data_IF_322196391769
#
_entry.id   IF_322196391769
#
_cell.length_a   1.000
_cell.length_b   1.000
_cell.length_c   1.000
_cell.angle_alpha   90.00
_cell.angle_beta   90.00
_cell.angle_gamma   90.00
#
_symmetry.space_group_name_H-M   'P 1'
#
loop_
_entity.id
_entity.type
_entity.pdbx_description
1 polymer ?
#
# COMPACT_ATOMS: atom_id res chain seq x y z
N UNK A 1 -11.15 29.78 2.79
CA UNK A 1 -12.82 29.84 3.50
C UNK A 1 -13.64 29.28 2.80
N UNK A 2 -13.97 29.87 1.47
CA UNK A 2 -15.12 29.48 0.80
C UNK A 2 -15.03 27.98 0.38
N UNK A 3 -13.79 27.58 -0.43
CA UNK A 3 -13.38 26.12 -0.93
C UNK A 3 -13.57 25.23 0.79
N UNK A 4 -13.17 25.62 1.84
CA UNK A 4 -13.50 24.32 3.18
C UNK A 4 -14.80 24.16 3.32
N UNK A 5 -16.01 25.22 3.28
CA UNK A 5 -16.99 25.17 3.49
C UNK A 5 -17.63 24.15 2.56
N UNK A 6 -17.18 24.71 1.02
CA UNK A 6 -17.89 23.76 0.22
C UNK A 6 -17.66 22.20 0.34
N UNK A 7 -16.51 21.89 0.50
CA UNK A 7 -16.23 20.85 1.34
C UNK A 7 -16.79 19.97 2.50
N UNK A 8 -17.18 20.81 3.20
CA UNK A 8 -17.57 20.32 4.55
C UNK A 8 -19.40 20.15 3.86
N UNK A 9 -19.76 20.81 3.16
CA UNK A 9 -21.09 20.77 2.51
C UNK A 9 -21.38 19.71 1.72
N UNK A 10 -20.57 19.61 0.72
CA UNK A 10 -20.18 18.25 -0.17
C UNK A 10 -19.94 16.85 0.33
N UNK A 11 -19.07 16.44 1.79
CA UNK A 11 -19.04 15.75 2.77
C UNK A 11 -20.38 15.40 3.62
N UNK A 12 -21.04 16.77 4.14
CA UNK A 12 -21.98 16.13 4.16
C UNK A 12 -23.54 15.76 3.34
N UNK A 13 -23.47 16.17 2.59
CA UNK A 13 -24.62 15.96 1.66
C UNK A 13 -24.30 14.47 0.93
N UNK A 14 -22.91 14.30 0.48
CA UNK A 14 -22.84 13.11 0.10
C UNK A 14 -22.64 11.82 1.58
N UNK A 15 -22.46 12.13 2.42
CA UNK A 15 -22.43 10.99 3.64
C UNK A 15 -23.79 10.96 3.84
N UNK A 16 -24.52 11.95 3.49
CA UNK A 16 -26.13 11.61 3.89
C UNK A 16 -26.66 10.86 3.47
N UNK A 17 -26.38 10.70 1.45
CA UNK A 17 -26.73 10.18 0.44
C UNK A 17 -26.17 8.42 0.94
N UNK A 18 -25.00 8.45 0.97
CA UNK A 18 -24.07 7.26 1.07
C UNK A 18 -23.51 6.90 2.29
N UNK A 19 -24.43 6.62 3.64
CA UNK A 19 -24.59 5.96 4.80
C UNK A 19 -23.91 4.86 5.13
N UNK A 20 -23.75 4.13 3.52
CA UNK A 20 -23.15 2.77 4.28
C UNK A 20 -21.79 2.77 3.39
N UNK A 21 -21.52 3.42 2.70
CA UNK A 21 -19.98 3.90 2.16
C UNK A 21 -19.22 4.18 3.14
N UNK A 22 -20.04 5.68 3.95
CA UNK A 22 -18.91 5.77 4.80
C UNK A 22 -18.98 4.45 6.09
N UNK A 23 -19.64 4.13 6.62
CA UNK A 23 -19.50 2.89 7.42
C UNK A 23 -18.47 2.09 6.84
N UNK A 24 -18.56 1.96 5.69
CA UNK A 24 -17.37 0.78 5.07
C UNK A 24 -15.77 1.90 5.10
N UNK A 25 -15.51 2.79 5.09
CA UNK A 25 -14.99 3.84 5.48
C UNK A 25 -14.39 4.30 6.59
N UNK A 26 -15.19 4.00 7.20
CA UNK A 26 -14.57 3.56 9.01
C UNK A 26 -14.36 2.77 9.03
N UNK A 27 -14.92 1.79 8.75
CA UNK A 27 -14.42 0.26 9.27
C UNK A 27 -13.07 -0.04 8.86
N UNK A 28 -12.57 0.67 7.47
CA UNK A 28 -11.23 0.29 6.58
C UNK A 28 -10.04 1.47 7.45
N UNK A 29 -10.63 2.86 8.24
CA UNK A 29 -9.91 3.47 8.33
C UNK A 29 -9.53 2.81 10.35
N UNK A 30 -10.14 2.43 11.01
CA UNK A 30 -9.93 2.12 11.87
C UNK A 30 -9.10 0.53 11.60
N UNK A 31 -9.85 -0.40 10.43
CA UNK A 31 -8.67 -1.78 9.74
C UNK A 31 -7.06 -1.00 9.78
N UNK A 32 -7.11 -0.14 8.98
CA UNK A 32 -5.58 0.54 8.72
C UNK A 32 -4.90 1.29 9.49
N UNK A 33 -5.83 1.50 10.99
CA UNK A 33 -4.72 1.81 12.09
C UNK A 33 -4.38 0.60 12.64
N UNK A 34 -5.16 -0.45 12.66
CA UNK A 34 -4.06 -1.68 13.37
C UNK A 34 -3.61 -2.14 11.92
N UNK A 35 -3.70 -2.77 10.60
CA UNK A 35 -2.92 -2.97 9.96
C UNK A 35 -1.53 -1.70 9.74
N UNK A 36 -1.29 -0.53 10.41
CA UNK A 36 -0.22 0.22 10.04
C UNK A 36 0.09 -0.05 11.54
N UNK A 37 0.08 0.15 12.17
CA UNK A 37 0.40 -0.72 13.94
C UNK A 37 1.40 -1.84 13.87
N UNK A 38 0.76 -3.01 13.11
CA UNK A 38 1.26 -4.24 12.62
C UNK A 38 2.39 -3.99 11.72
N UNK A 39 2.06 -3.32 10.57
CA UNK A 39 3.05 -2.75 9.84
C UNK A 39 4.84 -2.13 10.42
N UNK A 40 4.58 -1.33 11.71
CA UNK A 40 5.24 -0.50 12.21
C UNK A 40 6.18 -1.32 13.61
N UNK A 41 5.35 -2.52 14.36
CA UNK A 41 5.90 -2.85 14.84
C UNK A 41 6.70 -4.50 14.47
N UNK A 42 6.01 -5.22 13.31
CA UNK A 42 6.99 -6.70 12.40
C UNK A 42 8.31 -6.43 12.11
N UNK A 43 8.91 -5.42 11.82
CA UNK A 43 10.40 -5.33 11.90
C UNK A 43 11.12 -5.46 13.06
N UNK A 44 10.29 -4.85 14.31
CA UNK A 44 11.11 -4.23 15.75
C UNK A 44 10.67 -5.76 16.13
N UNK A 45 9.92 -6.23 16.15
CA UNK A 45 9.35 -7.93 16.52
C UNK A 45 10.50 -9.07 16.18
N UNK A 46 10.75 -8.89 14.84
CA UNK A 46 11.83 -10.17 14.19
C UNK A 46 13.47 -9.92 14.65
N UNK A 47 13.83 -8.58 14.47
CA UNK A 47 15.11 -7.74 15.18
C UNK A 47 15.06 -8.26 16.55
N UNK A 48 14.09 -7.72 17.82
CA UNK A 48 13.99 -8.06 18.86
C UNK A 48 14.17 -9.29 19.33
N UNK A 49 13.81 -10.52 18.62
CA UNK A 49 14.04 -11.99 18.78
C UNK A 49 15.27 -11.75 18.60
N UNK A 50 16.40 -11.45 18.14
CA UNK A 50 18.11 -11.30 17.63
C UNK A 50 18.15 -11.65 15.93
N UNK A 51 17.63 -11.87 15.31
CA UNK A 51 17.71 -12.22 13.66
C UNK A 51 18.26 -10.94 13.55
N UNK A 52 18.83 -10.79 12.32
CA UNK A 52 19.78 -9.71 11.29
C UNK A 52 18.46 -9.23 10.55
N UNK A 53 18.73 -7.76 9.75
CA UNK A 53 17.95 -6.92 9.14
C UNK A 53 17.55 -7.75 7.95
N UNK A 54 18.71 -8.78 7.37
CA UNK A 54 18.89 -9.30 6.11
C UNK A 54 17.64 -10.43 6.17
N UNK A 55 17.52 -11.18 7.54
CA UNK A 55 16.54 -12.21 7.58
C UNK A 55 15.27 -11.82 7.92
N UNK A 56 15.02 -10.57 8.67
CA UNK A 56 13.95 -9.54 9.06
C UNK A 56 13.66 -9.44 7.69
N UNK A 57 14.31 -8.98 6.42
CA UNK A 57 13.92 -8.68 5.64
C UNK A 57 13.48 -9.77 4.52
N UNK A 58 13.64 -10.72 4.33
CA UNK A 58 13.05 -11.93 3.92
C UNK A 58 12.19 -12.40 4.31
N UNK A 59 11.83 -12.38 5.73
CA UNK A 59 10.66 -12.87 6.50
C UNK A 59 9.48 -11.65 5.98
N UNK A 60 9.52 -10.66 5.74
CA UNK A 60 8.43 -9.22 5.49
C UNK A 60 8.46 -9.50 4.41
N UNK A 61 9.38 -9.30 3.59
CA UNK A 61 9.06 -9.82 1.72
C UNK A 61 8.15 -11.32 1.72
N UNK A 62 7.89 -12.52 2.28
CA UNK A 62 7.47 -13.62 2.19
C UNK A 62 5.93 -12.72 2.48
N UNK A 63 5.49 -12.14 2.70
CA UNK A 63 3.81 -11.18 2.87
C UNK A 63 3.35 -11.44 1.19
N UNK A 64 4.26 -10.64 0.57
CA UNK A 64 3.99 -10.19 -0.87
C UNK A 64 4.03 -11.58 -1.50
N UNK A 65 4.78 -12.65 -1.39
CA UNK A 65 5.06 -13.46 -2.21
C UNK A 65 3.86 -14.94 -2.02
N UNK A 66 3.36 -14.57 -0.31
CA UNK A 66 2.87 -15.24 -0.29
C UNK A 66 1.01 -14.28 -0.91
N UNK A 67 0.67 -13.33 -0.90
CA UNK A 67 -0.24 -12.80 -1.37
C UNK A 67 -0.49 -12.74 -2.78
N UNK A 68 0.42 -13.11 -3.56
CA UNK A 68 0.97 -12.95 -4.80
C UNK A 68 0.19 -14.62 -5.35
N UNK A 69 0.47 -15.79 -4.34
CA UNK A 69 -0.05 -16.98 -4.43
C UNK A 69 -1.71 -16.78 -4.01
N UNK A 70 -1.91 -16.54 -3.12
CA UNK A 70 -3.03 -16.21 -2.32
C UNK A 70 -3.69 -15.73 -3.55
N UNK A 71 -3.79 -14.48 -4.14
CA UNK A 71 -4.62 -14.01 -5.23
C UNK A 71 -4.90 -14.98 -6.62
N UNK A 72 -4.00 -15.68 -7.05
CA UNK A 72 -4.19 -16.55 -7.67
C UNK A 72 -5.23 -17.75 -6.87
N UNK A 73 -5.31 -18.36 -5.71
CA UNK A 73 -5.80 -19.18 -5.13
C UNK A 73 -7.51 -18.41 -4.75
N UNK A 74 -7.49 -17.27 -4.53
CA UNK A 74 -8.72 -16.94 -4.11
C UNK A 74 -9.43 -16.25 -5.48
N UNK A 75 -8.70 -15.74 -6.56
CA UNK A 75 -9.49 -16.13 -7.85
C UNK A 75 -10.04 -16.76 -8.14
N UNK A 76 -9.75 -18.27 -7.91
CA UNK A 76 -10.02 -19.62 -9.06
C UNK A 76 -11.65 -19.88 -7.31
N UNK A 77 -11.31 -19.77 -6.27
CA UNK A 77 -11.94 -20.92 -5.16
C UNK A 77 -13.03 -19.53 -4.56
N UNK A 78 -12.96 -18.43 -4.62
CA UNK A 78 -13.99 -16.94 -4.18
C UNK A 78 -14.08 -15.90 -5.09
N UNK A 79 -14.27 -16.64 -6.27
CA UNK A 79 -15.05 -16.06 -7.46
C UNK A 79 -16.41 -15.67 -7.38
N UNK A 80 -17.24 -15.97 -6.51
CA UNK A 80 -18.17 -15.40 -6.20
C UNK A 80 -18.55 -15.24 -4.73
N UNK A 81 -17.50 -15.01 -3.88
CA UNK A 81 -18.03 -14.88 -2.55
C UNK A 81 -18.18 -13.26 -2.59
N UNK A 82 -19.60 -13.45 -1.68
CA UNK A 82 -19.66 -12.06 -1.72
C UNK A 82 -18.88 -11.01 -0.21
N UNK A 83 -18.79 -9.51 -0.34
CA UNK A 83 -17.97 -8.85 0.14
C UNK A 83 -18.45 -9.17 2.26
N UNK A 84 -19.40 -9.56 2.73
CA UNK A 84 -19.28 -10.09 3.52
C UNK A 84 -18.47 -11.41 4.03
N UNK A 85 -18.41 -11.95 3.26
CA UNK A 85 -17.76 -13.64 3.49
C UNK A 85 -16.10 -13.52 3.91
N UNK A 86 -15.87 -12.25 2.54
CA UNK A 86 -14.08 -11.85 2.44
C UNK A 86 -13.73 -11.53 3.54
N UNK A 87 -14.91 -10.01 4.13
CA UNK A 87 -14.52 -9.58 5.10
C UNK A 87 -14.14 -10.26 6.66
N UNK A 88 -15.03 -11.17 6.58
CA UNK A 88 -15.27 -12.46 7.78
C UNK A 88 -13.98 -13.20 7.81
N UNK A 89 -13.70 -13.58 6.78
CA UNK A 89 -12.54 -14.65 6.70
C UNK A 89 -10.90 -13.58 7.37
N UNK A 90 -11.61 -12.22 6.40
CA UNK A 90 -9.99 -11.47 6.87
C UNK A 90 -10.12 -11.00 8.07
N UNK A 91 -11.25 -10.57 8.76
CA UNK A 91 -11.50 -10.41 10.28
C UNK A 91 -10.83 -11.51 11.29
N UNK A 92 -11.30 -12.61 11.24
CA UNK A 92 -10.31 -13.91 11.45
C UNK A 92 -8.69 -13.77 11.35
N UNK A 93 -8.26 -13.97 10.22
CA UNK A 93 -7.32 -13.79 9.97
C UNK A 93 -6.44 -12.81 10.74
N UNK A 94 -6.92 -11.52 10.24
CA UNK A 94 -6.28 -10.28 10.99
C UNK A 94 -6.20 -10.23 12.63
N UNK A 95 -7.17 -11.47 13.89
CA UNK A 95 -7.31 -11.26 14.64
C UNK A 95 -6.32 -12.35 15.17
N UNK A 96 -5.92 -13.38 14.63
CA UNK A 96 -4.88 -14.60 14.41
C UNK A 96 -3.50 -14.36 14.53
N UNK A 97 -2.75 -13.53 13.09
CA UNK A 97 -1.88 -12.80 13.06
C UNK A 97 -0.99 -12.19 14.35
N UNK A 98 -1.33 -11.08 15.50
CA UNK A 98 -0.68 -10.51 15.80
C UNK A 98 0.05 -11.57 16.91
N UNK A 99 -1.14 -12.40 17.38
CA UNK A 99 -0.84 -13.55 18.16
C UNK A 99 0.24 -14.08 17.87
N UNK A 100 0.09 -14.78 16.69
CA UNK A 100 0.90 -15.44 16.48
C UNK A 100 2.53 -15.06 16.18
N UNK A 101 2.39 -13.62 16.10
CA UNK A 101 3.71 -12.83 15.43
C UNK A 101 4.28 -12.52 17.03
N UNK A 102 3.54 -12.59 18.04
CA UNK A 102 3.43 -11.79 19.14
C UNK A 102 4.48 -13.03 20.27
N UNK A 103 3.82 -14.42 20.15
CA UNK A 103 4.30 -15.37 20.83
C UNK A 103 5.78 -15.83 20.32
N UNK A 104 5.85 -15.82 19.23
CA UNK A 104 6.57 -16.13 18.29
C UNK A 104 8.42 -15.64 18.87
N UNK A 105 9.35 -16.65 18.78
CA UNK A 105 10.97 -16.06 18.35
C UNK A 105 11.38 -17.27 17.40
N UNK A 106 10.76 -18.07 16.36
CA UNK A 106 11.16 -18.89 15.77
C UNK A 106 10.66 -18.55 14.10
N UNK A 107 11.82 -18.60 13.34
CA UNK A 107 11.19 -17.89 11.95
C UNK A 107 10.18 -18.38 10.89
N UNK A 108 10.08 -20.10 11.38
CA UNK A 108 9.01 -20.37 10.23
C UNK A 108 7.55 -19.91 10.42
N UNK A 109 7.82 -19.38 11.90
CA UNK A 109 6.03 -18.91 12.19
C UNK A 109 6.46 -17.26 11.85
N UNK A 110 7.28 -16.43 11.91
CA UNK A 110 7.50 -15.53 11.58
C UNK A 110 6.81 -14.97 10.23
N UNK A 111 7.44 -16.10 9.14
CA UNK A 111 7.08 -16.69 7.79
C UNK A 111 5.41 -16.54 7.66
N UNK A 112 4.77 -17.63 8.76
CA UNK A 112 3.58 -17.50 8.50
C UNK A 112 2.29 -16.50 8.91
N UNK A 113 3.39 -15.77 9.78
CA UNK A 113 2.63 -14.81 9.88
C UNK A 113 2.65 -13.53 9.05
N UNK A 114 3.36 -13.14 7.87
CA UNK A 114 3.95 -12.78 7.29
C UNK A 114 3.08 -13.64 5.89
N UNK A 115 3.04 -14.53 5.48
CA UNK A 115 2.16 -15.15 4.95
C UNK A 115 0.60 -14.97 4.91
N UNK A 116 0.07 -14.84 6.33
CA UNK A 116 -1.20 -14.33 6.68
C UNK A 116 -1.62 -12.94 6.38
N UNK A 117 -0.44 -11.74 6.85
CA UNK A 117 -0.53 -10.88 6.40
C UNK A 117 -0.83 -10.53 4.83
N UNK A 118 0.09 -11.52 4.43
CA UNK A 118 -0.76 -10.90 2.67
C UNK A 118 -1.95 -11.62 2.36
N UNK A 119 -2.15 -12.82 2.31
CA UNK A 119 -3.36 -13.26 2.79
C UNK A 119 -4.53 -11.96 3.03
N UNK A 120 -4.27 -11.49 4.48
CA UNK A 120 -5.94 -10.82 4.93
C UNK A 120 -5.89 -9.17 3.71
N UNK A 121 -4.52 -8.69 3.50
CA UNK A 121 -4.44 -7.61 2.57
C UNK A 121 -5.03 -7.91 1.27
N UNK A 122 -5.06 -9.05 0.50
CA UNK A 122 -5.92 -9.52 -0.36
C UNK A 122 -7.09 -9.60 -0.57
N UNK A 123 -7.81 -10.58 0.77
CA UNK A 123 -8.86 -10.97 1.04
C UNK A 123 -9.48 -9.28 1.57
N UNK A 124 -8.81 -8.25 1.86
CA UNK A 124 -9.48 -6.71 2.13
C UNK A 124 -9.92 -6.37 0.49
N UNK A 125 -8.78 -6.43 -0.16
CA UNK A 125 -8.94 -5.81 -1.64
C UNK A 125 -10.16 -6.38 -2.21
N UNK A 126 -10.34 -7.82 -2.17
CA UNK A 126 -11.16 -8.49 -3.10
C UNK A 126 -12.33 -7.73 -2.31
N UNK A 127 -12.77 -7.61 -1.00
CA UNK A 127 -14.24 -7.25 -0.18
C UNK A 127 -14.26 -5.75 -0.14
N UNK A 128 -13.05 -4.99 -1.12
CA UNK A 128 -13.18 -4.27 -1.17
C UNK A 128 -14.34 -3.51 -2.75
N UNK A 129 -14.18 -4.53 -4.09
CA UNK A 129 -13.95 -4.23 -4.86
C UNK A 129 -15.46 -5.13 -5.00
N UNK A 130 -15.69 -6.22 -4.27
CA UNK A 130 -16.96 -6.63 -4.48
C UNK A 130 -18.34 -5.64 -3.89
N UNK A 131 -16.85 -5.08 -2.54
CA UNK A 131 -18.58 -3.87 -1.98
C UNK A 131 -18.79 -2.84 -2.63
N UNK A 132 -17.87 -2.31 -3.53
CA UNK A 132 -18.19 -1.06 -4.34
C UNK A 132 -19.09 -1.72 -5.79
N UNK A 133 -18.84 -2.92 -6.28
CA UNK A 133 -19.67 -3.17 -7.09
C UNK A 133 -20.76 -3.96 -7.10
N UNK A 134 -21.13 -3.76 -6.01
CA UNK A 134 -22.70 -4.20 -5.57
C UNK A 134 -23.61 -3.44 -5.06
N UNK A 135 -22.57 -2.24 -4.28
CA UNK A 135 -23.50 -1.45 -3.17
C UNK A 135 -23.35 0.27 -3.43
N UNK A 136 -22.19 0.44 -4.49
CA UNK A 136 -22.60 1.52 -5.16
C UNK A 136 -23.02 1.63 -6.57
N UNK A 137 -23.71 3.04 -7.24
CA UNK A 137 -23.72 2.64 -8.51
C UNK A 137 -22.68 2.77 -9.45
N UNK A 138 -22.87 2.65 -11.03
CA UNK A 138 -21.85 2.23 -11.48
C UNK A 138 -20.47 3.96 -11.88
N UNK A 139 -21.49 4.70 -11.59
CA UNK A 139 -21.11 6.04 -12.48
C UNK A 139 -20.23 6.66 -10.53
N UNK A 140 -20.46 5.98 -10.14
CA UNK A 140 -20.02 6.27 -8.41
C UNK A 140 -18.69 5.99 -8.25
N UNK A 141 -18.66 4.13 -8.43
CA UNK A 141 -17.49 3.63 -8.26
C UNK A 141 -16.07 4.53 -8.32
N UNK A 142 -15.43 5.02 -9.49
CA UNK A 142 -14.44 5.58 -9.00
C UNK A 142 -14.41 7.00 -7.75
N UNK A 143 -15.20 7.03 -6.98
CA UNK A 143 -15.45 8.56 -6.20
C UNK A 143 -15.88 7.51 -5.00
N UNK A 144 -16.30 6.38 -4.98
CA UNK A 144 -16.35 5.23 -3.68
C UNK A 144 -14.54 5.06 -3.03
N UNK A 145 -14.14 4.51 -4.28
CA UNK A 145 -12.46 4.19 -3.91
C UNK A 145 -11.83 5.49 -3.63
N UNK A 146 -11.73 6.54 -3.88
CA UNK A 146 -11.61 7.69 -3.73
C UNK A 146 -11.95 8.31 -2.29
N UNK A 147 -13.00 7.77 -1.56
CA UNK A 147 -13.15 8.07 -0.38
C UNK A 147 -12.93 6.69 0.47
N UNK A 148 -12.53 5.76 0.04
CA UNK A 148 -12.52 4.44 0.91
C UNK A 148 -10.52 4.84 0.80
N UNK A 149 -10.15 5.37 -0.43
CA UNK A 149 -8.61 6.17 -0.35
C UNK A 149 -8.14 6.65 0.93
N UNK A 150 -8.91 8.21 1.24
CA UNK A 150 -8.85 8.68 1.80
C UNK A 150 -8.46 8.36 3.68
N UNK A 151 -9.44 7.37 4.07
CA UNK A 151 -9.91 7.20 5.28
C UNK A 151 -8.50 6.20 5.28
N UNK A 152 -8.20 5.24 4.34
CA UNK A 152 -7.45 4.38 4.75
C UNK A 152 -6.01 5.10 4.55
N UNK A 153 -5.80 6.28 4.07
CA UNK A 153 -4.48 6.71 3.78
C UNK A 153 -4.56 7.97 5.08
N UNK A 154 -5.80 8.07 5.95
CA UNK A 154 -5.94 9.01 7.32
C UNK A 154 -5.37 7.39 8.45
N UNK A 155 -5.68 6.37 8.05
CA UNK A 155 -5.44 5.11 9.06
C UNK A 155 -3.62 5.37 9.28
N UNK A 156 -3.16 5.21 7.88
CA UNK A 156 -2.28 4.85 7.95
C UNK A 156 -1.14 5.70 8.07
N UNK A 157 -1.39 7.52 8.24
CA UNK A 157 -0.91 8.35 8.86
C UNK A 157 -0.85 8.56 10.46
N UNK A 158 -2.00 7.89 11.18
CA UNK A 158 -2.23 7.87 12.47
C UNK A 158 -1.49 6.86 13.01
N UNK A 159 -1.63 5.43 12.40
CA UNK A 159 -1.19 4.63 13.03
C UNK A 159 0.83 4.37 13.78
N UNK A 160 1.24 5.21 13.05
CA UNK A 160 3.14 5.25 13.62
C UNK A 160 2.81 6.45 14.36
N UNK A 161 2.00 7.62 14.71
CA UNK A 161 2.08 8.31 16.11
C UNK A 161 1.70 7.46 16.71
N UNK A 162 0.41 7.17 16.85
CA UNK A 162 -0.25 6.33 17.84
C UNK A 162 0.56 5.01 18.52
N UNK A 163 1.31 4.25 17.26
CA UNK A 163 2.25 3.15 17.99
C UNK A 163 3.21 3.68 18.85
N UNK A 164 4.28 4.71 18.33
CA UNK A 164 5.33 5.77 19.03
C UNK A 164 4.57 5.81 20.29
N UNK A 165 3.90 6.65 20.42
CA UNK A 165 3.52 7.23 22.12
C UNK A 165 3.11 5.67 23.03
N UNK A 166 2.83 4.72 22.21
CA UNK A 166 2.72 3.08 23.05
C UNK A 166 4.19 2.43 23.30
N UNK A 167 5.07 2.59 22.49
CA UNK A 167 6.62 1.33 22.35
C UNK A 167 7.00 2.71 23.51
N UNK A 168 7.40 1.73 24.50
CA UNK A 168 7.90 2.36 25.77
C UNK A 168 9.93 1.66 25.04
N UNK A 169 10.93 2.04 26.25
CA UNK A 169 12.53 1.26 26.24
C UNK A 169 12.02 -0.13 25.35
N UNK A 170 11.46 -0.80 25.56
CA UNK A 170 11.23 -1.90 25.50
C UNK A 170 9.94 -2.48 24.37
N UNK A 171 9.76 -3.38 23.68
CA UNK A 171 8.84 -3.63 22.78
C UNK A 171 7.80 -4.54 23.67
N UNK A 172 6.95 -4.64 24.47
CA UNK A 172 5.87 -5.42 25.17
C UNK A 172 4.63 -5.43 24.07
N UNK A 173 3.49 -5.90 25.15
CA UNK A 173 2.29 -6.65 24.70
C UNK A 173 1.53 -5.31 24.09
N UNK A 174 1.52 -4.14 24.78
CA UNK A 174 0.91 -3.14 24.45
C UNK A 174 0.56 -2.46 23.25
N UNK A 175 1.55 -2.33 22.13
CA UNK A 175 1.22 -2.19 20.69
C UNK A 175 0.25 -3.61 20.24
N UNK A 176 0.29 -4.69 20.99
CA UNK A 176 -0.50 -6.04 20.44
C UNK A 176 -1.45 -5.22 20.40
N UNK A 177 -1.94 -5.32 21.60
CA UNK A 177 -3.65 -5.07 22.58
C UNK A 177 -3.90 -3.69 21.41
N UNK A 178 -3.46 -2.46 21.62
CA UNK A 178 -3.82 -1.17 21.31
C UNK A 178 -4.28 -1.68 19.09
N UNK A 179 -3.37 -2.69 18.51
CA UNK A 179 -3.69 -2.74 17.20
C UNK A 179 -5.04 -3.80 17.28
N UNK A 180 -5.45 -4.72 18.36
CA UNK A 180 -6.54 -5.55 18.62
C UNK A 180 -7.94 -4.70 18.65
N UNK A 181 -7.47 -3.74 19.28
CA UNK A 181 -8.37 -2.76 20.02
C UNK A 181 -8.90 -1.95 18.72
N UNK A 182 -8.13 -1.57 17.70
CA UNK A 182 -8.77 -0.92 16.79
C UNK A 182 -9.32 -1.50 15.51
N UNK A 183 -8.52 -3.24 15.17
CA UNK A 183 -9.26 -3.81 14.56
C UNK A 183 -10.78 -4.53 15.73
N UNK A 184 -10.71 -4.29 16.62
CA UNK A 184 -12.48 -4.37 17.23
C UNK A 184 -13.19 -3.27 17.15
N UNK A 185 -12.65 -2.12 16.67
CA UNK A 185 -13.82 -0.72 16.53
C UNK A 185 -13.61 -0.94 14.67
N UNK A 186 -12.79 -1.43 14.39
CA UNK A 186 -12.92 -1.91 12.87
C UNK A 186 -14.40 -3.05 12.25
N UNK A 187 -14.11 -4.26 13.17
CA UNK A 187 -15.33 -5.37 13.48
C UNK A 187 -16.94 -4.79 13.48
N UNK A 188 -17.24 -3.36 14.59
CA UNK A 188 -17.90 -3.33 14.93
C UNK A 188 -18.57 -2.67 13.67
N UNK A 189 -18.01 -1.56 13.23
CA UNK A 189 -18.52 -0.87 11.62
C UNK A 189 -18.86 -1.90 10.58
N UNK A 190 -18.03 -3.30 10.69
CA UNK A 190 -18.16 -4.14 9.73
C UNK A 190 -19.77 -4.80 10.19
N UNK A 191 -19.76 -5.57 11.49
CA UNK A 191 -21.24 -5.48 12.09
C UNK A 191 -22.04 -4.77 11.27
N UNK A 192 -22.12 -3.33 11.97
CA UNK A 192 -22.89 -2.42 11.24
C UNK A 192 -23.52 -2.58 9.48
N UNK A 193 -22.28 -2.76 8.81
CA UNK A 193 -22.53 -2.78 7.66
C UNK A 193 -22.95 -4.14 7.43
N UNK A 194 -22.96 -5.65 7.59
CA UNK A 194 -23.58 -6.63 7.47
C UNK A 194 -25.04 -6.74 7.73
N UNK A 195 -25.37 -6.14 9.33
CA UNK A 195 -27.32 -5.78 9.48
C UNK A 195 -27.15 -5.65 8.42
N UNK A 196 -27.22 -4.11 8.48
CA UNK A 196 -27.56 -3.06 7.45
C UNK A 196 -28.13 -3.97 5.85
N UNK A 197 -26.91 -3.92 5.52
CA UNK A 197 -26.18 -4.73 4.09
C UNK A 197 -27.62 -5.74 3.63
N UNK A 198 -28.31 -6.54 4.69
CA UNK A 198 -29.34 -7.60 4.51
C UNK A 198 -30.70 -6.75 4.22
N UNK A 199 -30.78 -5.68 4.87
CA UNK A 199 -32.02 -5.62 4.61
C UNK A 199 -32.14 -4.52 2.96
N UNK A 200 -31.36 -4.45 2.32
CA UNK A 200 -31.16 -4.33 0.95
C UNK A 200 -31.33 -5.25 -0.33
N UNK A 201 -32.14 -5.73 -1.23
CA UNK A 201 -32.39 -6.48 -1.99
C UNK A 201 -31.19 -6.62 -3.06
N UNK A 202 -30.35 -7.77 -3.04
CA UNK A 202 -29.50 -7.92 -3.66
C UNK A 202 -29.63 -7.50 -4.95
N UNK A 203 -28.98 -6.49 -5.80
CA UNK A 203 -29.18 -6.51 -7.41
C UNK A 203 -28.27 -7.41 -7.62
N UNK A 204 -28.68 -8.75 -8.20
CA UNK A 204 -27.82 -9.55 -8.98
C UNK A 204 -27.79 -9.14 -10.58
N UNK A 205 -26.91 -7.77 -10.61
CA UNK A 205 -26.37 -7.88 -12.28
C UNK A 205 -25.17 -9.20 -12.22
N UNK A 206 -25.38 -9.93 -13.19
CA UNK A 206 -25.20 -10.97 -13.98
C UNK A 206 -23.48 -10.54 -14.62
N UNK A 207 -22.27 -10.41 -13.33
CA UNK A 207 -20.77 -10.41 -13.49
C UNK A 207 -20.87 -11.43 -14.98
N UNK A 208 -20.26 -10.71 -15.88
CA UNK A 208 -20.09 -11.41 -17.28
C UNK A 208 -19.29 -12.37 -17.12
N UNK A 209 -19.68 -13.42 -17.73
CA UNK A 209 -19.01 -14.87 -17.50
C UNK A 209 -17.61 -14.80 -17.83
N UNK A 210 -16.77 -14.40 -17.05
CA UNK A 210 -15.17 -14.57 -17.90
C UNK A 210 -14.69 -15.97 -18.01
N UNK A 211 -14.63 -16.30 -19.64
CA UNK A 211 -14.09 -17.54 -19.93
C UNK A 211 -12.48 -17.71 -19.84
N UNK A 212 -12.09 -18.47 -18.80
CA UNK A 212 -10.56 -18.60 -18.62
C UNK A 212 -9.96 -18.75 -19.77
N UNK A 213 -8.69 -17.68 -20.56
CA UNK A 213 -8.50 -18.20 -21.28
C UNK A 213 -7.15 -19.39 -21.19
N UNK A 214 -6.84 -20.44 -22.10
CA UNK A 214 -5.70 -21.65 -21.55
C UNK A 214 -4.94 -20.48 -20.99
N UNK A 215 -4.08 -21.56 -20.01
CA UNK A 215 -2.44 -20.78 -18.91
C UNK A 215 -1.76 -20.30 -20.05
N UNK A 216 -0.87 -21.14 -21.49
CA UNK A 216 -0.15 -20.64 -21.83
C UNK A 216 -0.62 -19.71 -23.14
N UNK A 217 -2.11 -19.20 -22.99
CA UNK A 217 -1.93 -18.56 -23.97
C UNK A 217 -2.24 -17.49 -23.66
N UNK A 218 -2.18 -17.04 -21.21
CA UNK A 218 -2.45 -16.16 -20.79
C UNK A 218 -0.64 -15.51 -20.42
N UNK A 219 -0.08 -16.66 -20.32
CA UNK A 219 1.81 -16.35 -20.16
C UNK A 219 1.99 -15.71 -21.63
N UNK A 220 1.41 -16.35 -22.97
CA UNK A 220 2.22 -15.58 -23.86
C UNK A 220 1.76 -14.19 -24.53
N UNK A 221 0.55 -14.24 -23.87
CA UNK A 221 -0.18 -12.55 -24.03
C UNK A 221 1.18 -11.71 -23.41
N UNK A 222 1.12 -11.99 -21.50
CA UNK A 222 1.49 -11.37 -20.70
C UNK A 222 3.26 -10.65 -21.34
N UNK A 223 3.74 -12.39 -22.00
CA UNK A 223 4.61 -11.51 -22.24
C UNK A 223 5.19 -11.14 -23.58
N UNK A 224 4.04 -11.11 -24.13
CA UNK A 224 3.56 -9.84 -25.49
C UNK A 224 3.77 -8.28 -24.85
N UNK A 225 2.67 -8.73 -23.98
CA UNK A 225 2.61 -6.37 -23.65
C UNK A 225 3.60 -6.38 -22.31
N UNK A 226 3.98 -7.45 -21.48
CA UNK A 226 5.45 -7.17 -20.79
C UNK A 226 6.19 -6.11 -21.47
N UNK A 227 6.70 -6.74 -22.52
CA UNK A 227 7.96 -6.25 -23.76
C UNK A 227 7.97 -5.47 -23.68
N UNK A 228 6.42 -4.86 -23.94
CA UNK A 228 5.86 -2.93 -24.42
C UNK A 228 6.48 -2.29 -23.51
N UNK A 229 5.62 -2.86 -22.21
CA UNK A 229 5.82 -2.22 -21.09
C UNK A 229 6.65 -1.86 -19.96
N UNK A 230 7.62 -2.99 -20.76
CA UNK A 230 8.64 -3.47 -19.34
C UNK A 230 9.32 -1.80 -18.71
N UNK A 231 9.52 -0.92 -19.62
CA UNK A 231 10.04 0.32 -18.53
C UNK A 231 9.00 0.93 -17.76
N UNK A 232 7.82 0.92 -17.96
CA UNK A 232 6.29 1.60 -16.82
C UNK A 232 6.87 0.05 -15.72
N UNK A 233 6.69 -1.20 -16.20
CA UNK A 233 6.62 -2.09 -15.01
C UNK A 233 7.88 -2.35 -14.53
N UNK A 234 8.93 -1.84 -14.38
CA UNK A 234 10.78 -1.55 -13.84
C UNK A 234 9.84 -0.55 -13.16
N UNK A 235 9.77 0.84 -13.67
CA UNK A 235 9.58 1.75 -12.92
C UNK A 235 8.42 1.63 -11.92
N UNK A 236 7.32 1.07 -11.54
CA UNK A 236 6.69 1.30 -10.66
C UNK A 236 6.71 -0.55 -9.39
N UNK A 237 7.77 -1.10 -10.28
CA UNK A 237 8.48 -2.19 -8.93
C UNK A 237 9.50 -1.43 -8.11
N UNK A 238 10.05 -0.43 -8.99
CA UNK A 238 11.27 0.72 -8.08
C UNK A 238 10.61 1.60 -7.22
N UNK A 239 9.35 1.95 -7.57
CA UNK A 239 8.25 3.18 -6.28
C UNK A 239 7.51 2.20 -5.63
N UNK A 240 7.65 1.15 -5.60
CA UNK A 240 6.93 -0.26 -4.62
C UNK A 240 8.23 -0.46 -3.63
N UNK A 241 9.34 -1.00 -4.52
CA UNK A 241 10.58 -1.05 -3.47
C UNK A 241 10.85 0.15 -2.71
N UNK A 242 10.86 1.38 -3.39
CA UNK A 242 11.07 2.40 -2.49
C UNK A 242 10.09 2.95 -1.11
N UNK A 243 8.71 2.35 -1.32
CA UNK A 243 7.82 1.93 -0.41
C UNK A 243 8.24 1.04 0.98
N UNK A 244 8.48 -0.11 0.17
CA UNK A 244 8.58 -0.80 1.12
C UNK A 244 10.18 -1.10 1.78
N UNK A 245 11.10 0.02 1.57
CA UNK A 245 12.40 0.45 2.47
C UNK A 245 11.71 1.24 3.47
N UNK A 246 10.73 2.06 3.19
CA UNK A 246 10.44 3.13 4.75
C UNK A 246 9.31 1.92 5.19
N UNK A 247 9.06 0.84 4.94
CA UNK A 247 8.24 0.45 5.64
C UNK A 247 8.94 -0.81 6.61
N UNK A 248 9.79 -1.22 6.22
CA UNK A 248 10.82 -1.94 6.57
C UNK A 248 11.82 -1.65 7.81
N UNK A 249 12.70 -0.70 6.76
CA UNK A 249 13.76 -0.20 8.25
C UNK A 249 13.23 1.11 8.72
N UNK A 250 12.37 1.86 8.21
CA UNK A 250 11.76 3.14 8.91
C UNK A 250 11.96 2.67 10.14
N UNK A 251 10.79 2.28 10.63
CA UNK A 251 10.68 1.81 12.21
C UNK A 251 11.90 1.64 13.14
N UNK A 252 12.67 0.89 12.60
CA UNK A 252 13.67 0.62 13.40
C UNK A 252 14.58 1.89 12.97
N UNK A 253 14.38 2.34 11.93
CA UNK A 253 15.60 4.02 12.29
C UNK A 253 15.01 5.08 13.05
N UNK A 254 13.73 4.88 13.09
CA UNK A 254 12.63 5.46 14.26
C UNK A 254 13.12 5.50 15.60
N UNK A 255 13.27 4.01 15.85
CA UNK A 255 14.14 3.83 17.10
C UNK A 255 15.10 4.61 17.57
N UNK A 256 16.05 4.82 16.54
CA UNK A 256 17.12 5.23 16.91
C UNK A 256 17.49 6.74 17.23
N UNK A 257 16.24 7.52 17.45
CA UNK A 257 16.09 8.86 17.87
C UNK A 257 15.67 9.00 19.03
N UNK A 258 16.29 8.44 20.06
CA UNK A 258 16.02 8.47 21.36
C UNK A 258 15.83 9.52 22.06
N UNK A 259 16.53 10.85 21.70
CA UNK A 259 16.22 12.01 21.92
C UNK A 259 14.36 12.87 21.99
N UNK A 260 13.51 12.33 20.73
CA UNK A 260 12.47 12.46 20.05
C UNK A 260 11.61 11.72 21.13
N UNK A 261 11.68 10.48 21.81
CA UNK A 261 10.58 10.07 22.42
C UNK A 261 9.66 10.69 23.15
N UNK A 262 8.45 10.60 22.82
CA UNK A 262 7.82 9.38 21.86
C UNK A 262 7.36 10.12 20.68
N UNK A 263 8.08 10.84 20.31
CA UNK A 263 7.79 10.90 18.76
C UNK A 263 8.36 10.40 18.10
N UNK A 264 8.92 8.98 18.06
CA UNK A 264 9.37 8.52 17.04
C UNK A 264 8.38 8.23 16.08
N UNK A 265 7.46 8.17 15.57
CA UNK A 265 6.32 7.76 15.01
C UNK A 265 6.49 8.47 14.02
N UNK A 266 6.53 9.98 14.18
CA UNK A 266 6.76 11.10 13.54
C UNK A 266 7.65 10.88 11.55
N UNK A 267 8.88 10.01 12.18
CA UNK A 267 8.95 9.65 11.18
C UNK A 267 8.15 9.11 9.71
N UNK A 268 7.23 8.10 9.95
CA UNK A 268 6.74 7.04 9.07
C UNK A 268 5.31 8.07 8.70
N UNK A 269 5.21 9.06 9.93
CA UNK A 269 4.07 9.87 9.61
C UNK A 269 4.15 11.12 8.87
N UNK A 270 5.64 11.28 8.64
CA UNK A 270 6.19 12.29 7.66
C UNK A 270 5.18 11.74 5.86
N UNK A 271 6.12 10.80 6.13
CA UNK A 271 6.49 9.80 4.91
C UNK A 271 4.85 9.88 4.16
N UNK A 272 3.65 9.19 5.46
CA UNK A 272 2.29 9.19 5.43
C UNK A 272 1.63 10.36 4.88
N UNK A 273 2.52 11.63 5.18
CA UNK A 273 1.57 12.50 5.27
C UNK A 273 0.65 13.05 3.84
N UNK A 274 1.90 12.99 2.35
CA UNK A 274 1.63 13.65 1.37
C UNK A 274 0.71 12.30 0.32
N UNK A 275 0.44 11.43 0.30
CA UNK A 275 -0.66 10.60 -0.13
C UNK A 275 -1.74 11.21 0.19
N UNK A 276 -1.96 11.76 1.57
CA UNK A 276 -3.51 12.22 2.12
C UNK A 276 -3.68 13.40 0.93
N UNK A 277 -2.67 14.03 0.83
CA UNK A 277 -2.79 16.17 0.59
C UNK A 277 -2.30 15.81 -0.95
N UNK A 278 -1.72 15.15 -1.73
CA UNK A 278 -1.13 15.41 -3.27
C UNK A 278 -3.00 14.80 -4.27
N UNK A 279 -3.24 14.12 -3.61
CA UNK A 279 -4.81 13.73 -4.49
C UNK A 279 -5.51 15.08 -4.59
N UNK A 280 -5.61 16.33 -3.79
CA UNK A 280 -6.33 17.30 -3.91
C UNK A 280 -5.76 18.32 -4.62
N UNK A 281 -4.34 17.90 -4.79
CA UNK A 281 -3.34 19.16 -5.92
C UNK A 281 -3.32 18.87 -6.96
N UNK A 282 -3.48 17.37 -7.62
CA UNK A 282 -3.01 16.96 -8.84
C UNK A 282 -3.57 16.78 -9.76
N UNK A 283 -5.29 17.20 -9.90
CA UNK A 283 -6.12 18.16 -11.10
C UNK A 283 -5.40 18.88 -11.50
N UNK A 284 -5.09 20.40 -10.73
CA UNK A 284 -4.33 21.31 -11.13
C UNK A 284 -3.21 20.84 -11.85
N UNK A 285 -2.52 19.98 -11.79
CA UNK A 285 -1.36 19.51 -12.80
C UNK A 285 -1.97 18.86 -14.49
N UNK A 286 -3.00 18.09 -14.03
CA UNK A 286 -3.36 17.22 -15.44
C UNK A 286 -3.19 17.92 -16.56
N UNK A 287 -2.21 17.39 -17.38
CA UNK A 287 -2.07 18.20 -18.76
C UNK A 287 -1.51 18.96 -18.97
N UNK A 288 -0.40 19.33 -17.83
CA UNK A 288 1.06 20.61 -17.94
C UNK A 288 1.81 19.73 -18.13
N UNK A 289 1.99 18.22 -17.64
CA UNK A 289 3.62 17.66 -17.00
C UNK A 289 3.53 16.88 -17.79
N UNK A 290 2.85 15.31 -17.87
CA UNK A 290 2.84 14.66 -18.82
C UNK A 290 3.83 13.33 -18.07
N UNK A 291 4.17 12.52 -18.83
CA UNK A 291 5.11 11.56 -18.47
C UNK A 291 6.17 11.77 -18.00
N UNK A 292 6.92 12.75 -18.36
CA UNK A 292 8.46 13.90 -18.30
C UNK A 292 7.96 14.53 -16.78
N UNK A 293 7.22 14.37 -16.37
CA UNK A 293 6.79 15.53 -14.69
C UNK A 293 6.82 13.58 -13.95
N UNK A 294 6.22 12.79 -14.29
CA UNK A 294 6.35 11.60 -13.25
C UNK A 294 7.65 11.17 -13.27
N UNK A 295 8.48 11.00 -14.08
CA UNK A 295 10.02 10.74 -14.14
C UNK A 295 11.05 12.08 -12.86
N UNK A 296 10.90 13.02 -13.80
CA UNK A 296 11.37 14.30 -12.86
C UNK A 296 10.93 14.03 -11.54
N UNK A 297 9.95 14.23 -11.02
CA UNK A 297 9.06 14.00 -9.53
C UNK A 297 9.65 12.46 -8.87
N UNK A 298 9.97 11.41 -9.06
CA UNK A 298 10.61 10.40 -8.89
C UNK A 298 12.45 11.02 -8.50
N UNK A 299 13.16 11.34 -9.66
CA UNK A 299 14.26 11.82 -9.92
C UNK A 299 14.49 12.89 -8.60
N UNK A 300 13.70 14.09 -8.69
CA UNK A 300 14.00 14.82 -7.13
C UNK A 300 13.81 13.98 -5.54
N UNK A 301 12.64 13.39 -5.61
CA UNK A 301 12.57 12.28 -4.50
C UNK A 301 13.56 10.91 -3.98
N UNK A 302 14.85 11.00 -5.10
CA UNK A 302 15.10 10.16 -5.16
C UNK A 302 16.99 11.10 -4.63
N UNK A 303 16.86 12.25 -5.30
CA UNK A 303 17.96 13.11 -4.70
C UNK A 303 17.50 13.39 -3.44
N UNK A 304 16.35 13.58 -2.48
CA UNK A 304 16.24 13.75 -1.20
C UNK A 304 17.05 12.82 -0.60
N UNK A 305 16.32 11.52 -0.96
CA UNK A 305 16.93 10.39 -0.34
C UNK A 305 18.52 9.93 -0.15
N UNK A 306 19.32 10.80 -1.28
CA UNK A 306 20.78 10.69 -1.38
C UNK A 306 21.36 11.42 -0.18
N UNK A 307 20.84 12.51 0.47
CA UNK A 307 20.79 13.81 1.02
C UNK A 307 21.06 12.34 3.06
N UNK A 308 20.47 11.21 2.82
CA UNK A 308 20.44 10.34 4.32
C UNK A 308 22.11 9.82 4.48
N UNK A 309 22.72 10.03 3.60
CA UNK A 309 24.53 9.95 3.26
C UNK A 309 25.13 11.27 4.14
N UNK A 310 24.44 12.33 4.61
CA UNK A 310 25.20 13.80 4.76
C UNK A 310 24.18 14.17 5.93
N UNK A 311 23.09 14.20 6.27
CA UNK A 311 22.21 14.18 7.13
C UNK A 311 21.84 13.66 8.11
N UNK A 312 22.84 13.52 9.45
CA UNK A 312 21.93 13.05 10.43
C UNK A 312 20.86 13.51 11.59
N UNK A 313 20.29 14.72 11.33
CA UNK A 313 19.49 15.25 12.57
C UNK A 313 18.10 14.88 12.23
N UNK A 314 17.51 14.43 13.13
CA UNK A 314 16.30 14.03 13.31
C UNK A 314 15.50 14.98 12.62
N UNK A 315 15.21 16.60 12.92
CA UNK A 315 14.18 17.05 12.39
C UNK A 315 14.89 17.41 10.95
N UNK A 316 15.52 17.34 10.20
CA UNK A 316 16.27 17.75 9.15
C UNK A 316 15.81 16.41 8.20
N UNK A 317 15.70 14.91 8.80
CA UNK A 317 15.61 13.43 7.98
C UNK A 317 13.86 13.66 8.02
N UNK A 318 13.40 14.54 8.70
CA UNK A 318 11.68 14.14 8.87
C UNK A 318 11.82 15.12 7.98
N UNK A 319 12.09 16.53 7.53
CA UNK A 319 11.91 17.29 6.82
C UNK A 319 12.35 16.73 4.92
N UNK A 320 13.19 15.90 4.73
CA UNK A 320 14.10 15.03 3.86
C UNK A 320 12.78 14.57 3.29
N UNK A 321 12.13 13.48 4.46
CA UNK A 321 11.17 12.59 4.19
C UNK A 321 9.92 12.61 3.41
N UNK A 322 9.56 14.00 4.05
CA UNK A 322 7.92 14.65 4.00
C UNK A 322 8.64 15.32 2.13
N UNK A 323 9.10 15.76 2.20
CA UNK A 323 9.91 16.41 0.60
C UNK A 323 10.03 14.98 0.08
N UNK A 324 10.88 14.31 -0.04
CA UNK A 324 10.83 12.84 -1.00
C UNK A 324 9.60 12.12 -1.13
N UNK A 325 8.78 12.13 0.08
CA UNK A 325 7.63 11.31 -0.25
C UNK A 325 6.76 12.37 -0.83
N UNK A 326 6.81 13.56 -0.75
CA UNK A 326 5.78 14.10 -1.58
C UNK A 326 5.89 13.83 -3.31
N UNK A 327 7.48 13.96 -3.62
CA UNK A 327 7.42 13.81 -5.34
C UNK A 327 7.40 12.59 -5.49
N UNK A 328 7.36 11.53 -4.70
CA UNK A 328 7.15 9.94 -4.79
C UNK A 328 6.01 10.15 -5.09
N UNK A 329 5.11 10.54 -3.69
CA UNK A 329 3.52 10.33 -4.24
C UNK A 329 2.82 11.41 -5.35
N UNK A 330 3.75 12.15 -5.86
CA UNK A 330 3.08 12.52 -7.14
C UNK A 330 3.62 11.84 -8.26
N UNK A 331 4.34 11.10 -8.14
CA UNK A 331 4.87 10.56 -9.32
C UNK A 331 3.87 9.09 -8.98
N UNK A 332 3.81 8.99 -8.18
CA UNK A 332 2.95 7.43 -8.10
C UNK A 332 1.08 7.58 -8.79
N UNK A 333 0.99 9.14 -8.63
CA UNK A 333 -0.69 9.78 -8.96
C UNK A 333 -0.48 9.73 -10.24
N UNK A 334 0.54 10.30 -10.80
CA UNK A 334 0.51 10.27 -12.68
C UNK A 334 0.84 9.03 -12.95
N UNK A 335 1.67 8.18 -12.59
CA UNK A 335 2.01 7.13 -13.12
C UNK A 335 0.53 6.03 -13.45
N UNK A 336 -0.07 5.80 -11.88
CA UNK A 336 -1.67 5.40 -12.40
C UNK A 336 -2.80 5.93 -13.36
N UNK A 337 -2.22 7.25 -13.83
CA UNK A 337 -3.28 7.84 -14.66
C UNK A 337 -2.62 7.13 -16.01
N UNK A 338 -1.42 7.12 -15.93
CA UNK A 338 -0.99 6.27 -17.44
C UNK A 338 -1.34 5.11 -17.84
N UNK A 339 -1.26 4.11 -16.30
CA UNK A 339 -2.02 2.85 -16.58
C UNK A 339 -3.65 2.84 -16.98
N UNK A 340 -4.19 3.55 -16.81
CA UNK A 340 -5.54 4.18 -17.03
C UNK A 340 -5.91 4.31 -18.24
N UNK A 341 -5.01 5.92 -19.03
CA UNK A 341 -4.78 6.09 -19.90
C UNK A 341 -4.85 4.42 -21.41
N UNK A 342 -3.55 3.50 -20.68
CA UNK A 342 -3.24 2.37 -21.48
C UNK A 342 -4.12 1.44 -21.53
N UNK A 343 -5.51 1.00 -20.50
CA UNK A 343 -6.34 0.36 -20.30
C UNK A 343 -7.48 0.90 -21.00
N UNK A 344 -7.46 2.19 -21.42
CA UNK A 344 -8.51 2.67 -22.27
C UNK A 344 -8.34 2.53 -23.45
N UNK A 345 -6.55 2.58 -24.04
CA UNK A 345 -6.21 2.48 -25.30
C UNK A 345 -6.58 0.94 -25.71
N UNK A 346 -6.47 0.29 -24.79
CA UNK A 346 -6.50 -1.36 -25.05
C UNK A 346 -7.53 -2.37 -24.40
N UNK A 347 -8.79 -1.88 -24.41
CA UNK A 347 -9.74 -2.48 -23.63
C UNK A 347 -9.92 -3.43 -23.72
N UNK A 348 -9.66 -4.32 -24.51
CA UNK A 348 -9.10 -6.05 -24.66
C UNK A 348 -8.49 -6.50 -24.05
N UNK A 349 -7.79 -5.51 -23.14
CA UNK A 349 -6.17 -6.42 -22.53
C UNK A 349 -6.15 -5.89 -21.39
N UNK A 350 -7.44 -5.23 -20.54
CA UNK A 350 -7.23 -4.28 -19.56
C UNK A 350 -6.60 -5.21 -18.34
N UNK A 351 -7.15 -6.63 -17.85
CA UNK A 351 -6.53 -7.74 -17.01
C UNK A 351 -5.31 -8.30 -17.35
N UNK A 352 -4.75 -8.53 -18.34
CA UNK A 352 -3.39 -8.52 -18.60
C UNK A 352 -2.59 -7.25 -18.16
N UNK A 353 -2.86 -5.89 -18.54
CA UNK A 353 -2.34 -4.77 -18.24
C UNK A 353 -2.12 -5.30 -16.44
N UNK A 354 -2.96 -4.75 -15.95
CA UNK A 354 -3.30 -5.34 -14.28
C UNK A 354 -2.50 -5.93 -13.48
N UNK A 355 -3.10 -6.79 -14.54
CA UNK A 355 -2.19 -8.46 -13.74
C UNK A 355 -0.60 -7.86 -13.44
N UNK A 356 -0.21 -7.67 -14.70
CA UNK A 356 1.34 -6.93 -14.98
C UNK A 356 1.85 -6.06 -14.26
N UNK A 357 0.92 -4.76 -13.60
CA UNK A 357 1.23 -3.53 -12.98
C UNK A 357 1.16 -4.61 -11.13
N UNK A 358 0.10 -5.51 -10.89
CA UNK A 358 -0.03 -5.82 -9.67
C UNK A 358 1.78 -6.43 -9.39
N UNK A 359 1.92 -7.53 -10.16
CA UNK A 359 2.86 -8.14 -10.39
C UNK A 359 4.10 -7.74 -10.41
N UNK A 360 4.30 -6.21 -10.86
CA UNK A 360 5.43 -5.49 -10.89
C UNK A 360 5.36 -4.94 -9.06
N UNK A 361 4.46 -4.62 -8.94
CA UNK A 361 4.15 -4.04 -7.31
C UNK A 361 4.15 -4.97 -6.18
N UNK A 362 4.08 -6.21 -6.82
CA UNK A 362 4.23 -7.56 -5.27
C UNK A 362 5.96 -7.66 -5.24
N UNK A 363 5.98 -7.68 -7.26
CA UNK A 363 8.03 -8.04 -7.15
C UNK A 363 8.81 -6.54 -6.51
N UNK A 364 8.27 -5.53 -6.28
CA UNK A 364 8.94 -4.19 -5.21
C UNK A 364 8.52 -4.90 -4.29
N UNK A 365 7.81 -5.07 -3.17
CA UNK A 365 7.27 -5.64 -2.11
C UNK A 365 8.19 -6.40 -1.47
N UNK A 366 8.39 -7.69 -2.57
CA UNK A 366 9.18 -8.66 -2.35
C UNK A 366 11.12 -8.32 -2.49
N UNK A 367 11.25 -8.08 -2.84
CA UNK A 367 13.07 -7.49 -3.31
C UNK A 367 13.41 -6.19 -2.56
N UNK A 368 12.05 -5.19 -2.32
CA UNK A 368 12.58 -4.05 -1.24
C UNK A 368 12.83 -4.49 -0.05
N UNK A 369 12.00 -5.13 0.83
CA UNK A 369 12.50 -5.61 2.04
C UNK A 369 14.00 -6.39 2.00
N UNK A 370 14.06 -7.32 1.44
CA UNK A 370 15.20 -8.10 1.32
C UNK A 370 16.45 -7.56 0.82
N UNK A 371 16.42 -6.15 0.40
CA UNK A 371 17.57 -5.20 -0.02
C UNK A 371 17.68 -4.18 0.69
N UNK A 372 16.53 -3.64 1.43
CA UNK A 372 16.91 -2.91 2.85
C UNK A 372 17.50 -3.39 3.95
N UNK A 373 16.52 -4.31 4.22
CA UNK A 373 17.32 -5.74 4.94
C UNK A 373 19.12 -5.92 4.85
N UNK A 374 19.70 -6.87 3.62
CA UNK A 374 20.46 -6.52 3.02
C UNK A 374 21.98 -5.56 3.12
N UNK A 375 21.24 -4.12 3.15
CA UNK A 375 22.02 -2.98 2.93
C UNK A 375 21.82 -2.46 4.02
N UNK A 376 20.99 -2.31 5.08
CA UNK A 376 21.24 -1.99 6.06
C UNK A 376 22.02 -2.61 7.32
N UNK A 377 22.30 -4.55 7.05
CA UNK A 377 23.37 -5.26 7.59
C UNK A 377 24.65 -4.48 7.59
N UNK A 378 25.07 -4.05 5.71
CA UNK A 378 26.11 -3.58 5.88
C UNK A 378 26.70 -2.08 5.69
N UNK A 379 26.07 -1.83 5.67
CA UNK A 379 26.19 -0.27 5.73
C UNK A 379 25.36 0.51 6.38
N UNK A 380 24.40 0.32 7.33
CA UNK A 380 23.77 1.07 8.21
C UNK A 380 22.45 1.63 7.48
N UNK A 381 21.58 2.06 8.58
CA UNK A 381 20.01 2.62 8.23
C UNK A 381 20.41 3.52 6.99
N UNK A 382 20.97 4.50 7.51
CA UNK A 382 20.41 5.83 6.79
C UNK A 382 21.62 5.54 5.49
N UNK A 383 22.80 5.06 5.51
CA UNK A 383 23.46 4.70 4.39
C UNK A 383 22.48 4.20 3.02
N UNK A 384 21.71 3.03 3.81
CA UNK A 384 20.94 2.29 2.92
C UNK A 384 19.27 2.97 2.42
N UNK A 385 19.06 4.54 2.71
CA UNK A 385 17.95 5.02 2.20
C UNK A 385 18.89 5.72 1.20
N UNK A 386 20.43 6.22 1.47
CA UNK A 386 21.40 6.75 0.33
C UNK A 386 21.72 6.09 -0.30
N UNK A 387 21.82 4.70 -0.21
CA UNK A 387 22.22 3.83 -1.14
C UNK A 387 20.56 3.82 -2.51
N UNK A 388 19.27 4.22 -1.72
CA UNK A 388 18.23 3.06 -2.26
C UNK A 388 17.86 4.94 -3.04
N UNK A 389 18.13 6.34 -2.59
CA UNK A 389 18.21 7.22 -3.49
C UNK A 389 19.24 7.27 -4.68
N UNK A 390 20.54 6.79 -4.60
CA UNK A 390 21.12 6.67 -5.99
C UNK A 390 20.50 5.75 -6.72
N UNK A 391 20.55 4.30 -6.57
CA UNK A 391 19.66 3.36 -7.14
C UNK A 391 18.73 3.74 -8.11
N UNK A 392 17.50 4.55 -7.44
CA UNK A 392 17.00 5.27 -7.85
C UNK A 392 16.65 6.02 -8.97
N UNK A 393 17.84 7.11 -8.72
CA UNK A 393 18.20 8.22 -9.39
C UNK A 393 18.50 7.66 -10.72
N UNK A 394 19.36 6.64 -10.66
CA UNK A 394 20.27 6.32 -11.98
C UNK A 394 18.95 5.46 -12.63
N UNK A 395 18.33 4.07 -11.68
CA UNK A 395 17.44 3.63 -12.89
C UNK A 395 16.19 4.36 -13.72
N UNK A 396 15.71 5.66 -12.88
CA UNK A 396 14.65 6.35 -13.34
C UNK A 396 15.56 7.61 -14.24
N UNK A 397 16.43 7.63 -14.53
CA UNK A 397 17.22 8.54 -15.52
C UNK A 397 17.35 7.63 -16.58
N UNK A 398 18.12 6.56 -16.55
CA UNK A 398 17.81 5.26 -18.27
C UNK A 398 16.33 4.74 -18.05
N UNK A 399 15.85 4.97 -17.41
CA UNK A 399 14.06 4.85 -18.05
C UNK A 399 13.19 5.43 -18.40
N UNK A 400 13.72 6.98 -18.17
CA UNK A 400 12.86 8.21 -18.72
C UNK A 400 13.74 8.54 -20.14
N UNK A 401 14.68 7.40 -20.55
CA UNK A 401 15.26 8.00 -21.82
C UNK A 401 14.45 6.18 -22.81
N UNK A 402 14.71 5.73 -22.16
CA UNK A 402 14.29 4.08 -23.18
C UNK A 402 12.88 4.49 -23.37
N UNK A 403 12.14 4.65 -22.36
CA UNK A 403 10.63 4.17 -22.09
C UNK A 403 9.62 4.80 -23.14
N UNK A 404 9.58 4.08 -24.20
CA UNK A 404 8.51 5.00 -25.45
C UNK A 404 7.30 5.72 -25.37
N UNK A 405 7.20 6.63 -26.57
CA UNK A 405 6.45 7.74 -26.42
C UNK A 405 4.90 7.43 -26.42
N UNK A 406 4.86 6.60 -26.84
CA UNK A 406 3.44 6.45 -26.85
C UNK A 406 3.47 4.43 -26.27
N UNK A 407 2.74 3.67 -26.08
CA UNK A 407 2.32 2.31 -25.80
C UNK A 407 1.25 2.35 -26.96
N UNK A 408 2.26 1.55 -27.88
CA UNK A 408 0.96 0.84 -28.63
C UNK A 408 0.91 -0.61 -28.56
N UNK A 409 0.09 -1.44 -27.65
CA UNK A 409 -0.18 -2.58 -27.37
C UNK A 409 -0.79 -3.10 -28.60
N UNK A 410 -0.56 -3.04 -29.88
CA UNK A 410 -1.19 -3.47 -31.03
C UNK A 410 -1.86 -4.75 -31.04
N UNK A 411 -3.21 -4.44 -32.00
CA UNK A 411 -3.80 -5.60 -32.21
C UNK A 411 -3.44 -7.01 -32.56
#
# INVERSE_FOLDING_TARGET
MKSFNHLIIHFRTYGLKHKFLYSASIMLFFWTIFDGIISYISPLVIISSGYSNTMMGIIIGTSSIAGALFDFLLSKYLQNSHWRRLYLIMFIVCLIQPLILWQSKVAVIYLLAMAMWGLYYDLLGFGNFDFVSREMETDEHASSFGVLGVFKSLGYLLAPLIVGLVIGEMLDWKPFVLALVFLSMSFIFFLILYINGKKRGIRIERLQQYRPKGFLVEINLWKKIGKVMLPFLIFTMLMSMQDSFFWTIGPILSETFVKFKPLDGLFLTAYSLPPLLVGWFIDKFKGTFGRKANYISFIISSLFLITFAIFRHPLILLFVILLSSTFSTFSWAIEQGLYADYIEDSFSKEKEIEGLVDFSVNAGYVVGPILAGFLSDKVGYFNTFAFLGIFSFFVTLILSRIAPKRVAIGG
#
